data_IF_023760582812
#
_entry.id   IF_023760582812
#
_cell.length_a   1.000
_cell.length_b   1.000
_cell.length_c   1.000
_cell.angle_alpha   90.00
_cell.angle_beta   90.00
_cell.angle_gamma   90.00
#
_symmetry.space_group_name_H-M   'P 1'
#
loop_
_entity.id
_entity.type
_entity.pdbx_description
1 polymer ?
#
# COMPACT_ATOMS: atom_id res chain seq x y z
N UNK A 1 -0.40 0.30 -35.44
CA UNK A 1 -1.05 1.17 -33.97
C UNK A 1 -2.44 1.88 -34.25
N UNK A 2 -3.25 1.41 -34.76
CA UNK A 2 -4.64 2.13 -35.13
C UNK A 2 -4.72 3.12 -33.22
N UNK A 3 -5.16 4.34 -33.14
CA UNK A 3 -5.30 5.27 -32.48
C UNK A 3 -6.03 4.50 -31.26
N UNK A 4 -5.67 3.97 -30.15
CA UNK A 4 -6.37 3.69 -29.12
C UNK A 4 -6.64 4.69 -28.40
N UNK A 5 -8.12 5.24 -27.88
CA UNK A 5 -7.93 6.57 -27.16
C UNK A 5 -7.46 6.35 -26.02
N UNK A 6 -6.86 7.39 -25.39
CA UNK A 6 -5.91 7.09 -24.11
C UNK A 6 -7.30 6.83 -22.85
N UNK A 7 -7.25 5.61 -22.43
CA UNK A 7 -7.87 4.91 -21.19
C UNK A 7 -7.80 6.31 -20.25
N UNK A 8 -8.99 6.51 -19.62
CA UNK A 8 -9.02 7.33 -18.59
C UNK A 8 -8.16 7.45 -17.41
N UNK A 9 -7.74 5.98 -16.92
CA UNK A 9 -6.97 6.45 -15.87
C UNK A 9 -5.59 6.52 -15.98
N UNK A 10 -4.80 6.93 -17.17
CA UNK A 10 -4.06 7.14 -17.52
C UNK A 10 -3.76 8.68 -18.58
N UNK A 11 -4.83 9.45 -17.36
CA UNK A 11 -5.59 11.10 -18.28
C UNK A 11 -4.75 11.34 -16.95
N UNK A 12 -4.21 12.36 -16.28
CA UNK A 12 -3.72 13.48 -15.40
C UNK A 12 -4.99 13.83 -14.54
N UNK A 13 -4.99 13.89 -13.80
CA UNK A 13 -6.26 14.23 -12.93
C UNK A 13 -6.09 15.48 -12.75
N UNK A 14 -7.79 16.10 -13.00
CA UNK A 14 -7.48 17.80 -13.18
C UNK A 14 -8.25 18.01 -11.54
N UNK A 15 -7.66 19.18 -11.01
CA UNK A 15 -8.61 19.56 -9.58
C UNK A 15 -10.26 20.18 -10.61
N UNK A 16 -10.94 19.99 -9.46
CA UNK A 16 -12.54 20.04 -9.83
C UNK A 16 -12.33 22.29 -10.02
N UNK A 17 -13.21 22.70 -11.17
CA UNK A 17 -12.74 24.06 -10.90
C UNK A 17 -13.94 24.85 -9.78
N UNK A 18 -14.31 24.24 -9.03
CA UNK A 18 -15.19 24.53 -7.67
C UNK A 18 -14.48 23.88 -6.52
N UNK A 19 -14.51 24.30 -5.58
CA UNK A 19 -13.93 23.64 -3.86
C UNK A 19 -14.71 22.13 -3.65
N UNK A 20 -14.88 21.25 -4.17
CA UNK A 20 -15.90 20.08 -3.90
C UNK A 20 -15.11 19.39 -2.52
N UNK A 21 -15.93 19.52 -1.28
CA UNK A 21 -15.15 17.86 -0.75
C UNK A 21 -15.76 16.91 -0.46
N UNK A 22 -15.11 15.51 -0.34
CA UNK A 22 -15.47 14.48 -0.64
C UNK A 22 -16.86 13.97 -0.63
N UNK A 23 -17.44 14.34 0.85
CA UNK A 23 -18.96 14.52 0.76
C UNK A 23 -19.50 15.13 -0.32
N UNK A 24 -19.50 15.91 -0.95
CA UNK A 24 -19.88 16.56 -2.01
C UNK A 24 -20.18 15.87 -3.35
N UNK A 25 -19.18 15.41 -3.62
CA UNK A 25 -18.91 14.07 -4.80
C UNK A 25 -19.88 12.97 -4.18
N UNK A 26 -19.75 12.58 -3.48
CA UNK A 26 -20.58 11.28 -2.64
C UNK A 26 -22.36 11.66 -2.57
N UNK A 27 -22.45 13.26 -2.25
CA UNK A 27 -24.33 13.69 -1.92
C UNK A 27 -24.39 13.63 -3.66
N UNK A 28 -23.55 14.05 -4.44
CA UNK A 28 -23.89 14.33 -5.91
C UNK A 28 -24.67 12.90 -6.49
N UNK A 29 -23.73 11.58 -6.19
CA UNK A 29 -23.79 10.49 -7.06
C UNK A 29 -25.29 9.98 -6.14
N UNK A 30 -25.27 9.66 -5.04
CA UNK A 30 -26.35 9.54 -4.10
C UNK A 30 -27.47 10.27 -4.63
N UNK A 31 -27.52 11.15 -4.72
CA UNK A 31 -28.77 12.03 -5.02
C UNK A 31 -29.64 11.76 -6.77
N UNK A 32 -28.72 11.23 -7.85
CA UNK A 32 -28.58 10.85 -9.06
C UNK A 32 -29.81 9.73 -9.10
N UNK A 33 -28.96 8.47 -8.11
CA UNK A 33 -29.13 7.27 -8.01
C UNK A 33 -30.79 7.55 -6.72
N UNK A 34 -31.33 8.57 -6.48
CA UNK A 34 -32.54 8.84 -5.40
C UNK A 34 -32.40 8.18 -3.82
N UNK A 35 -31.14 8.01 -3.49
CA UNK A 35 -30.42 7.43 -2.30
C UNK A 35 -30.05 9.17 -1.49
N UNK A 36 -29.93 8.73 -0.18
CA UNK A 36 -29.51 10.10 0.99
C UNK A 36 -28.46 8.63 1.81
N UNK A 37 -27.09 9.71 2.09
CA UNK A 37 -26.49 9.17 3.23
C UNK A 37 -27.35 8.53 4.63
N UNK A 38 -27.09 8.09 5.28
CA UNK A 38 -27.78 7.56 6.69
C UNK A 38 -27.62 9.05 7.93
N UNK A 39 -27.85 9.10 8.75
CA UNK A 39 -27.42 9.41 10.04
C UNK A 39 -26.09 9.51 10.43
N UNK A 40 -25.51 10.09 11.24
CA UNK A 40 -24.30 10.37 11.49
C UNK A 40 -24.11 9.14 12.92
N UNK A 41 -23.50 8.58 13.01
CA UNK A 41 -22.87 7.49 13.98
C UNK A 41 -22.82 8.09 15.11
N UNK A 42 -23.39 7.07 16.15
CA UNK A 42 -23.13 7.51 17.51
C UNK A 42 -21.65 7.99 17.62
N UNK A 43 -21.49 8.47 19.16
CA UNK A 43 -19.68 8.80 19.61
C UNK A 43 -19.43 7.26 19.89
N UNK A 44 -19.94 6.67 20.63
CA UNK A 44 -19.51 4.52 20.66
C UNK A 44 -19.36 3.94 19.60
N UNK A 45 -20.11 4.46 18.38
CA UNK A 45 -19.94 3.64 16.72
C UNK A 45 -18.75 4.42 16.59
N UNK A 46 -18.34 5.69 16.49
CA UNK A 46 -17.22 6.67 15.96
C UNK A 46 -16.20 5.80 16.24
N UNK A 47 -15.99 6.15 17.87
CA UNK A 47 -14.45 5.76 18.27
C UNK A 47 -14.61 4.76 18.04
N UNK A 48 -15.07 3.56 18.12
CA UNK A 48 -15.04 1.82 17.61
C UNK A 48 -14.38 1.91 16.31
N UNK A 49 -15.19 2.60 15.32
CA UNK A 49 -14.33 2.59 13.90
C UNK A 49 -13.17 3.35 13.62
N UNK A 50 -12.95 3.87 14.59
CA UNK A 50 -11.48 5.09 14.06
C UNK A 50 -10.24 4.06 15.05
N UNK A 51 -11.06 3.48 15.94
CA UNK A 51 -9.89 2.31 16.36
C UNK A 51 -9.38 1.51 15.54
N UNK A 52 -10.98 0.59 15.25
CA UNK A 52 -10.28 -0.46 14.00
C UNK A 52 -9.87 -0.15 13.14
N UNK A 53 -10.14 0.69 12.16
CA UNK A 53 -9.63 1.19 10.84
C UNK A 53 -8.22 1.65 11.02
N UNK A 54 -7.80 2.21 11.99
CA UNK A 54 -6.57 2.74 11.98
C UNK A 54 -5.71 1.96 12.80
N UNK A 55 -6.14 1.65 13.68
CA UNK A 55 -4.90 0.55 14.64
C UNK A 55 -5.14 -1.09 14.71
N UNK A 56 -6.50 -1.30 14.48
CA UNK A 56 -6.84 -2.85 14.48
C UNK A 56 -7.16 -3.31 15.97
N UNK A 57 -7.79 -2.11 16.63
CA UNK A 57 -7.54 -2.77 18.34
C UNK A 57 -8.79 -1.78 18.57
N UNK A 58 -9.32 -2.31 19.62
CA UNK A 58 -10.47 -2.06 20.13
C UNK A 58 -10.44 -0.52 21.30
N UNK A 59 -11.04 0.46 21.33
CA UNK A 59 -10.23 1.36 22.58
C UNK A 59 -10.89 0.62 23.91
N UNK A 60 -10.00 0.96 25.04
CA UNK A 60 -10.40 0.76 26.50
C UNK A 60 -11.80 1.52 26.51
N UNK A 61 -12.15 1.18 27.60
CA UNK A 61 -13.55 1.65 28.19
C UNK A 61 -13.34 3.15 28.79
N UNK A 62 -12.32 3.20 29.17
CA UNK A 62 -11.81 4.45 29.76
C UNK A 62 -11.87 6.00 28.33
N UNK A 63 -11.60 5.18 27.47
CA UNK A 63 -11.23 6.36 26.25
C UNK A 63 -12.72 6.41 25.91
N UNK A 64 -13.77 5.05 25.44
CA UNK A 64 -15.06 5.22 24.90
C UNK A 64 -15.97 6.46 26.15
N UNK A 65 -15.43 6.28 27.20
CA UNK A 65 -16.14 6.97 28.18
C UNK A 65 -15.80 8.75 27.85
N UNK A 66 -14.55 8.70 27.82
CA UNK A 66 -13.88 10.06 27.64
C UNK A 66 -14.31 11.00 26.78
N UNK A 67 -14.14 9.92 25.54
CA UNK A 67 -15.31 10.67 23.85
C UNK A 67 -16.50 10.65 23.71
N UNK A 68 -17.01 10.05 24.68
CA UNK A 68 -18.58 10.07 25.13
C UNK A 68 -19.21 11.12 25.45
N UNK A 69 -18.32 10.93 26.63
CA UNK A 69 -18.80 12.66 27.28
C UNK A 69 -17.80 14.01 27.10
N UNK A 70 -17.17 14.05 26.40
CA UNK A 70 -16.46 15.28 25.88
C UNK A 70 -17.76 15.73 24.71
N UNK A 71 -17.50 16.89 24.94
CA UNK A 71 -18.82 17.91 24.31
C UNK A 71 -18.30 18.84 23.09
N UNK A 72 -16.89 18.84 23.42
CA UNK A 72 -16.65 19.99 22.30
C UNK A 72 -16.90 19.61 21.29
N UNK A 73 -16.83 21.08 20.32
CA UNK A 73 -17.33 20.49 19.13
C UNK A 73 -16.41 19.73 18.00
N UNK A 74 -14.86 19.85 18.19
CA UNK A 74 -13.69 19.12 17.61
C UNK A 74 -13.18 17.87 18.12
N UNK A 75 -14.17 17.40 19.18
CA UNK A 75 -14.28 16.33 19.73
C UNK A 75 -13.57 15.07 19.06
N UNK A 76 -14.07 14.73 17.91
CA UNK A 76 -14.01 13.47 16.83
C UNK A 76 -12.55 14.04 16.08
N UNK A 77 -11.93 15.38 15.68
CA UNK A 77 -11.12 15.25 14.99
C UNK A 77 -9.76 15.19 15.86
N UNK A 78 -9.76 15.60 17.00
CA UNK A 78 -9.02 15.41 18.35
C UNK A 78 -8.81 13.98 18.73
N UNK A 79 -9.93 12.97 18.25
CA UNK A 79 -9.86 11.88 18.62
C UNK A 79 -8.85 10.91 17.06
N UNK A 80 -9.40 11.50 16.29
CA UNK A 80 -8.50 10.99 15.02
C UNK A 80 -7.07 11.05 15.21
N UNK A 81 -6.93 12.84 15.57
CA UNK A 81 -5.24 13.32 15.61
C UNK A 81 -4.85 12.13 16.71
N UNK A 82 -5.28 12.10 17.94
CA UNK A 82 -4.50 11.37 18.82
C UNK A 82 -4.46 9.98 18.50
N UNK A 83 -5.33 9.58 17.47
CA UNK A 83 -5.30 7.83 17.46
C UNK A 83 -4.19 7.60 16.32
N UNK A 84 -3.92 8.72 15.26
CA UNK A 84 -3.00 8.78 14.23
C UNK A 84 -1.59 8.45 14.87
N UNK A 85 -1.17 9.58 15.93
CA UNK A 85 -0.01 9.43 17.01
C UNK A 85 0.11 8.20 17.69
N UNK A 86 -0.66 6.98 17.80
CA UNK A 86 -0.50 6.00 18.73
C UNK A 86 0.76 5.39 17.52
N UNK A 87 1.61 4.74 18.06
CA UNK A 87 2.55 3.50 17.15
C UNK A 87 1.71 2.72 16.43
N UNK A 88 0.84 1.79 17.00
CA UNK A 88 -0.10 1.01 16.71
C UNK A 88 -0.27 1.08 15.06
N UNK A 89 -0.06 2.31 14.85
CA UNK A 89 -1.03 3.29 13.71
C UNK A 89 -0.03 2.33 12.47
N UNK A 90 1.35 2.14 12.50
CA UNK A 90 2.15 2.59 11.36
C UNK A 90 2.62 0.84 11.42
N UNK A 91 2.03 -0.25 13.05
CA UNK A 91 2.03 -1.68 12.48
C UNK A 91 0.80 -1.99 11.84
N UNK A 92 -0.21 -1.40 12.47
CA UNK A 92 -1.30 -1.34 11.31
C UNK A 92 -1.32 -1.64 9.85
N UNK A 93 -0.14 -0.29 9.55
CA UNK A 93 -1.05 -0.41 8.05
C UNK A 93 -0.10 -0.57 7.46
N UNK A 94 1.03 -0.62 8.18
CA UNK A 94 2.37 -1.49 7.58
C UNK A 94 2.01 -2.79 6.75
N UNK A 95 0.85 -3.76 7.39
CA UNK A 95 0.08 -4.77 7.06
C UNK A 95 -0.17 -4.78 5.86
N UNK A 96 -0.76 -4.10 5.35
CA UNK A 96 -1.22 -3.84 4.09
C UNK A 96 0.14 -3.98 2.78
N UNK A 97 0.77 -2.68 3.45
CA UNK A 97 1.90 -2.40 2.32
C UNK A 97 2.57 -3.99 2.38
N UNK A 98 2.80 -4.28 3.62
CA UNK A 98 3.95 -5.90 3.35
C UNK A 98 3.06 -7.05 2.84
N UNK A 99 1.63 -6.99 2.68
CA UNK A 99 1.24 -7.90 1.87
C UNK A 99 1.17 -7.50 0.45
N UNK A 100 1.46 -6.35 -0.49
CA UNK A 100 1.41 -5.94 -1.95
C UNK A 100 2.88 -6.37 -2.10
N UNK A 101 3.82 -6.44 -1.37
CA UNK A 101 5.39 -5.82 -1.63
C UNK A 101 5.60 -7.71 -1.10
N UNK A 102 5.09 -8.70 -0.90
CA UNK A 102 4.61 -10.12 -0.87
C UNK A 102 5.35 -10.75 0.62
N UNK A 103 5.88 -9.85 1.35
CA UNK A 103 6.87 -9.48 2.47
C UNK A 103 6.58 -10.93 3.24
N UNK A 104 7.47 -11.40 3.44
CA UNK A 104 7.73 -12.82 4.44
C UNK A 104 8.68 -13.07 5.65
N UNK A 105 9.16 -13.23 6.31
CA UNK A 105 10.16 -14.05 7.07
C UNK A 105 10.65 -15.24 7.06
N UNK A 106 10.45 -15.81 5.69
CA UNK A 106 11.05 -16.68 4.91
C UNK A 106 10.87 -16.77 3.65
N UNK A 107 12.22 -17.73 3.05
CA UNK A 107 12.18 -17.35 1.44
C UNK A 107 10.85 -18.03 0.69
N UNK A 108 9.94 -18.91 1.09
CA UNK A 108 9.19 -19.66 0.63
C UNK A 108 10.20 -20.67 -0.26
N UNK A 109 9.30 -21.48 -1.08
CA UNK A 109 9.64 -22.93 -1.80
C UNK A 109 9.89 -23.99 -1.14
N UNK A 110 9.79 -25.07 -1.66
CA UNK A 110 10.23 -26.53 -1.12
C UNK A 110 11.31 -26.27 0.43
N UNK A 111 12.60 -25.41 0.55
CA UNK A 111 13.03 -25.37 1.64
C UNK A 111 12.40 -24.63 2.77
N UNK A 112 12.00 -23.52 2.32
CA UNK A 112 11.37 -22.53 3.14
C UNK A 112 12.25 -21.72 4.14
N UNK A 113 13.53 -22.03 3.76
CA UNK A 113 14.58 -20.80 5.28
C UNK A 113 14.13 -19.65 5.70
N UNK A 114 13.86 -19.31 6.57
CA UNK A 114 13.73 -18.02 7.55
C UNK A 114 14.96 -17.24 6.92
N UNK A 115 14.66 -16.10 7.02
CA UNK A 115 15.36 -14.74 6.45
C UNK A 115 15.21 -13.70 7.95
N UNK A 116 16.68 -13.81 8.76
CA UNK A 116 16.93 -13.66 10.27
C UNK A 116 16.56 -11.79 9.59
N UNK A 117 17.04 -11.42 8.64
CA UNK A 117 17.25 -9.73 8.46
C UNK A 117 15.74 -9.54 8.09
N UNK A 118 14.96 -10.06 7.48
CA UNK A 118 14.00 -9.69 6.68
C UNK A 118 13.23 -8.18 7.14
N UNK A 119 13.12 -8.41 8.73
CA UNK A 119 12.64 -7.33 10.42
C UNK A 119 12.50 -5.73 9.83
N UNK A 120 14.21 -5.68 9.32
CA UNK A 120 14.74 -4.55 9.06
C UNK A 120 13.71 -3.70 7.99
N UNK A 121 13.07 -4.55 7.01
CA UNK A 121 12.54 -3.77 5.45
C UNK A 121 10.72 -3.55 6.75
N UNK A 122 10.47 -4.45 6.82
CA UNK A 122 9.12 -4.11 8.01
C UNK A 122 9.58 -3.33 8.71
N UNK A 123 10.32 -2.95 9.80
CA UNK A 123 10.38 -2.16 10.63
C UNK A 123 10.74 -0.69 9.93
N UNK A 124 11.51 -0.38 8.94
CA UNK A 124 11.63 0.54 8.22
C UNK A 124 9.90 1.01 7.76
N UNK A 125 8.99 0.24 7.25
CA UNK A 125 7.55 0.42 6.75
C UNK A 125 7.06 1.00 7.85
N UNK A 126 6.99 0.30 9.19
CA UNK A 126 6.26 0.79 10.28
C UNK A 126 6.70 1.92 10.99
N UNK A 127 7.96 2.60 10.57
CA UNK A 127 8.12 3.74 11.07
C UNK A 127 7.60 4.92 9.87
N UNK A 128 7.85 4.47 8.72
CA UNK A 128 7.58 5.34 7.55
C UNK A 128 5.98 5.59 7.47
N UNK A 129 5.13 4.99 8.29
CA UNK A 129 3.82 5.44 8.37
C UNK A 129 4.06 5.80 9.69
N UNK A 130 4.27 5.78 10.49
CA UNK A 130 3.94 6.29 11.86
C UNK A 130 4.81 7.95 11.61
N UNK A 131 5.95 7.50 10.89
CA UNK A 131 7.11 9.26 10.74
C UNK A 131 5.38 9.82 9.73
N UNK A 132 4.42 9.66 9.34
CA UNK A 132 4.06 10.55 7.82
C UNK A 132 4.92 11.24 6.70
N UNK A 133 5.70 9.60 6.50
CA UNK A 133 6.59 9.99 5.22
C UNK A 133 6.02 10.22 4.31
N UNK A 134 6.23 11.30 3.40
CA UNK A 134 5.64 11.98 2.09
C UNK A 134 5.89 10.81 1.18
N UNK A 135 4.96 10.67 0.10
CA UNK A 135 4.71 9.24 -0.52
C UNK A 135 5.72 8.97 -1.76
N UNK A 136 6.01 10.40 -2.50
CA UNK A 136 7.17 10.49 -3.13
C UNK A 136 8.90 9.75 -2.66
N UNK A 137 8.52 10.45 -1.25
CA UNK A 137 9.39 9.93 -0.81
C UNK A 137 9.64 8.30 -0.38
N UNK A 138 8.75 7.61 0.10
CA UNK A 138 8.86 6.74 0.53
C UNK A 138 8.77 5.52 -0.64
N UNK A 139 8.25 6.00 -2.32
CA UNK A 139 8.62 5.05 -3.08
C UNK A 139 10.15 5.43 -3.82
N UNK A 140 10.70 6.67 -3.56
CA UNK A 140 11.74 6.94 -4.09
C UNK A 140 13.17 5.82 -3.00
N UNK A 141 12.56 5.73 -1.70
CA UNK A 141 13.70 4.67 -1.12
C UNK A 141 13.44 3.49 -1.16
N UNK A 142 12.20 3.11 -1.72
CA UNK A 142 12.16 1.66 -2.09
C UNK A 142 12.61 1.22 -3.40
N UNK A 143 12.91 2.01 -4.18
CA UNK A 143 13.61 1.70 -5.83
C UNK A 143 15.27 2.15 -5.98
N UNK A 144 15.27 2.88 -5.28
CA UNK A 144 16.37 4.01 -4.91
C UNK A 144 17.54 4.59 -3.71
N UNK A 145 16.78 3.65 -2.32
CA UNK A 145 16.86 4.10 -1.40
C UNK A 145 18.88 4.34 -0.86
N UNK A 146 19.49 3.35 -1.93
CA UNK A 146 20.82 2.93 -1.51
C UNK A 146 21.48 4.64 -1.96
N UNK A 147 21.32 4.88 -2.54
CA UNK A 147 21.70 6.35 -3.32
C UNK A 147 21.63 7.62 -1.99
N UNK A 148 20.58 7.16 -1.03
CA UNK A 148 20.38 8.57 -0.21
C UNK A 148 20.44 7.99 1.45
N UNK A 149 21.33 6.87 1.85
CA UNK A 149 21.55 6.27 2.84
C UNK A 149 20.36 5.58 3.76
N UNK A 150 19.29 5.01 2.54
CA UNK A 150 18.14 4.17 3.25
C UNK A 150 18.03 3.41 2.55
N UNK A 151 19.11 2.18 2.69
CA UNK A 151 19.41 0.85 2.18
C UNK A 151 18.74 -0.13 2.71
N UNK A 152 17.72 0.15 3.34
CA UNK A 152 16.78 -0.54 4.28
C UNK A 152 15.53 -0.71 3.68
N UNK A 153 15.00 0.40 2.81
CA UNK A 153 14.19 0.67 2.55
C UNK A 153 13.85 -0.66 0.45
N UNK A 154 15.13 -0.40 -0.06
CA UNK A 154 15.40 -1.24 -1.23
C UNK A 154 14.62 -2.83 -0.96
N UNK A 155 14.98 -3.23 1.09
CA UNK A 155 14.27 -4.49 1.22
C UNK A 155 13.07 -4.83 0.23
N UNK A 156 12.50 -4.04 -0.19
CA UNK A 156 10.97 -4.08 -1.11
C UNK A 156 11.60 -4.84 -2.12
N UNK A 157 12.45 -4.67 -3.10
CA UNK A 157 13.42 -5.27 -4.41
C UNK A 157 13.01 -6.94 -3.61
N UNK A 158 13.52 -7.11 -2.70
CA UNK A 158 14.37 -8.50 -2.74
C UNK A 158 13.09 -9.21 -1.54
N UNK A 159 11.64 -8.49 -1.03
CA UNK A 159 10.83 -8.99 -0.15
C UNK A 159 10.25 -10.67 -0.73
N UNK A 160 10.41 -10.72 -1.80
CA UNK A 160 9.52 -11.62 -2.93
C UNK A 160 10.08 -13.15 -2.46
N UNK A 161 9.48 -14.09 -2.91
CA UNK A 161 10.21 -15.41 -2.83
C UNK A 161 11.27 -15.97 -3.37
N UNK A 162 12.00 -16.50 -3.03
CA UNK A 162 13.43 -16.71 -3.16
C UNK A 162 13.66 -18.05 -3.41
N UNK A 163 13.63 -18.88 -4.51
CA UNK A 163 14.65 -20.13 -4.53
C UNK A 163 16.45 -20.29 -4.75
N UNK A 164 16.17 -20.67 -3.46
CA UNK A 164 17.77 -21.38 -3.04
C UNK A 164 17.97 -22.39 -3.37
N UNK A 165 16.95 -23.38 -4.33
CA UNK A 165 17.93 -24.95 -4.34
C UNK A 165 18.48 -24.82 -5.72
N UNK A 166 19.94 -24.04 -5.69
CA UNK A 166 20.39 -24.16 -6.87
C UNK A 166 20.71 -25.25 -7.67
N UNK A 167 20.59 -25.99 -8.50
CA UNK A 167 21.53 -27.38 -8.91
C UNK A 167 22.53 -26.71 -9.44
N UNK A 168 23.49 -27.34 -9.95
CA UNK A 168 24.58 -27.49 -11.05
C UNK A 168 24.30 -26.89 -11.94
N UNK A 169 23.19 -27.12 -13.19
CA UNK A 169 22.81 -26.61 -14.49
C UNK A 169 23.12 -24.79 -14.42
N UNK A 170 23.90 -24.27 -15.08
CA UNK A 170 23.87 -23.17 -15.36
C UNK A 170 22.87 -22.39 -16.05
N UNK A 171 21.84 -23.30 -16.91
CA UNK A 171 20.60 -22.70 -17.80
C UNK A 171 19.85 -22.63 -16.94
N UNK A 172 19.41 -23.96 -15.78
CA UNK A 172 18.19 -23.81 -14.72
C UNK A 172 18.78 -22.16 -13.48
N UNK A 173 20.10 -21.80 -13.44
CA UNK A 173 20.35 -20.82 -12.21
C UNK A 173 20.10 -19.51 -13.09
N UNK A 174 20.63 -19.62 -14.18
CA UNK A 174 20.16 -18.12 -15.56
C UNK A 174 18.28 -18.34 -15.21
N UNK A 175 17.81 -19.00 -15.36
CA UNK A 175 16.36 -19.06 -15.08
C UNK A 175 15.57 -19.07 -13.74
N UNK A 176 16.26 -19.29 -12.67
CA UNK A 176 16.15 -18.88 -11.78
C UNK A 176 16.22 -17.07 -11.33
N UNK A 177 17.56 -16.84 -11.96
CA UNK A 177 17.56 -15.80 -11.79
C UNK A 177 16.84 -14.66 -12.43
N UNK A 178 16.55 -14.41 -13.92
CA UNK A 178 15.30 -14.04 -15.18
C UNK A 178 13.77 -14.49 -14.05
N UNK A 179 13.48 -15.04 -13.30
CA UNK A 179 12.54 -15.39 -12.93
C UNK A 179 12.11 -14.39 -10.76
N UNK A 180 13.28 -14.19 -10.87
CA UNK A 180 13.52 -13.46 -9.54
C UNK A 180 13.37 -11.84 -10.25
N UNK A 181 14.09 -11.53 -11.21
CA UNK A 181 14.13 -10.14 -11.80
C UNK A 181 12.92 -10.10 -12.72
N UNK A 182 12.34 -10.77 -13.10
CA UNK A 182 11.04 -10.64 -13.47
C UNK A 182 9.69 -10.39 -12.43
N UNK A 183 9.84 -10.98 -11.20
CA UNK A 183 8.88 -11.02 -10.03
C UNK A 183 9.28 -9.54 -9.36
N UNK A 184 10.39 -9.01 -9.67
CA UNK A 184 11.26 -7.48 -9.52
C UNK A 184 10.13 -6.13 -9.76
N UNK A 185 10.08 -7.00 -11.33
CA UNK A 185 9.70 -5.85 -11.99
C UNK A 185 8.28 -6.04 -12.10
N UNK A 186 7.59 -6.79 -12.16
CA UNK A 186 6.25 -6.83 -11.77
C UNK A 186 5.62 -6.78 -10.32
N UNK A 187 6.29 -6.68 -9.39
CA UNK A 187 5.94 -5.67 -7.74
C UNK A 187 6.17 -4.48 -8.31
N UNK A 188 7.12 -3.71 -8.62
CA UNK A 188 7.46 -2.48 -8.88
C UNK A 188 6.10 -1.85 -9.74
N UNK A 189 5.55 -2.29 -10.94
CA UNK A 189 4.60 -2.40 -11.70
C UNK A 189 3.45 -2.05 -10.83
N UNK A 190 2.86 -3.47 -10.11
CA UNK A 190 1.66 -3.59 -9.66
C UNK A 190 1.54 -2.76 -8.04
N UNK A 191 2.82 -2.22 -7.63
CA UNK A 191 2.86 -1.85 -6.38
C UNK A 191 2.58 -0.08 -6.63
N UNK A 192 3.30 0.03 -7.40
CA UNK A 192 3.51 1.35 -7.35
C UNK A 192 2.63 2.25 -8.61
N UNK A 193 2.33 1.34 -9.80
CA UNK A 193 1.80 1.67 -11.10
C UNK A 193 0.42 1.18 -11.22
N UNK A 194 -0.23 0.10 -10.70
CA UNK A 194 -1.21 -0.45 -10.90
C UNK A 194 -1.12 -1.37 -11.88
N UNK A 195 -0.24 -1.21 -12.88
CA UNK A 195 -0.52 -1.93 -13.52
C UNK A 195 0.12 -3.61 -13.27
N UNK A 196 -0.66 -4.10 -14.34
CA UNK A 196 0.09 -5.77 -14.27
C UNK A 196 0.92 -6.10 -15.01
N UNK A 197 2.28 -5.00 -15.15
CA UNK A 197 3.26 -5.48 -16.00
C UNK A 197 3.76 -6.96 -16.32
N UNK A 198 3.71 -8.01 -15.66
CA UNK A 198 4.46 -9.58 -15.51
C UNK A 198 3.78 -10.25 -16.80
N UNK A 199 2.46 -9.31 -17.19
CA UNK A 199 2.25 -10.00 -18.32
C UNK A 199 2.96 -9.71 -19.63
N UNK A 200 3.53 -8.37 -19.56
CA UNK A 200 4.46 -8.20 -20.36
C UNK A 200 5.67 -9.05 -20.75
N UNK A 201 6.13 -9.92 -19.86
CA UNK A 201 7.11 -10.81 -20.15
C UNK A 201 6.96 -11.75 -20.97
N UNK A 202 5.72 -12.20 -21.62
CA UNK A 202 5.84 -13.03 -22.61
C UNK A 202 5.16 -12.79 -24.20
N UNK A 203 4.61 -11.98 -23.93
CA UNK A 203 3.57 -10.75 -25.08
C UNK A 203 3.09 -9.44 -24.49
N UNK A 204 3.12 -8.26 -25.45
CA UNK A 204 2.30 -7.21 -25.13
C UNK A 204 1.40 -6.94 -24.19
N UNK A 205 1.31 -6.76 -23.62
CA UNK A 205 -0.17 -6.75 -23.04
C UNK A 205 -0.97 -5.95 -23.55
N UNK A 206 -2.43 -7.15 -23.16
CA UNK A 206 -3.36 -6.79 -23.97
C UNK A 206 -4.57 -5.59 -23.76
N UNK A 207 -4.20 -4.55 -22.79
CA UNK A 207 -5.08 -3.48 -22.21
C UNK A 207 -4.10 -2.34 -21.96
N UNK A 208 -2.85 -2.80 -21.13
CA UNK A 208 -1.90 -1.63 -20.55
C UNK A 208 -0.79 -1.03 -21.88
N UNK A 209 -0.31 0.03 -21.65
CA UNK A 209 0.21 0.20 -23.14
C UNK A 209 1.61 0.07 -22.38
N UNK A 210 2.20 -1.44 -22.78
CA UNK A 210 3.41 -2.15 -21.79
C UNK A 210 3.89 -3.16 -23.02
N UNK A 211 4.46 -2.82 -23.95
CA UNK A 211 4.70 -3.58 -24.77
C UNK A 211 5.88 -5.20 -24.12
N UNK A 212 6.27 -5.88 -24.58
CA UNK A 212 7.03 -7.05 -24.17
C UNK A 212 8.20 -6.44 -24.13
N UNK A 213 9.02 -5.16 -24.69
CA UNK A 213 10.29 -5.14 -25.40
C UNK A 213 10.27 -3.50 -23.72
N UNK A 214 9.07 -3.07 -23.31
CA UNK A 214 9.36 -2.20 -22.06
C UNK A 214 9.52 -3.42 -20.89
N UNK A 215 9.39 -4.57 -20.70
CA UNK A 215 9.64 -5.38 -19.95
C UNK A 215 11.25 -5.94 -19.88
#
# INVERSE_FOLDING_TARGET
LMGMETHWSLIPPQAPTSSQSIDEFIEKKLSQEGLRHSSEASKRTLIRRVHLDLLGLLPSPEEVNAFVSDKKEDAYEQLIEKVLENPSYGERWARHWLDVVRYADSAGFETNHERPNAYHYRDYVIRAFNEDKPYDRFVFEQVAGDTVGAETATGFLVAGPKDIVGGKDPLLRKQQRANELADMVGVTGSAFLGLTVGCARCHDHKFDPISQEDF
#
